data_IF_683187315450
#
_entry.id   IF_683187315450
#
_cell.length_a   1.000
_cell.length_b   1.000
_cell.length_c   1.000
_cell.angle_alpha   90.00
_cell.angle_beta   90.00
_cell.angle_gamma   90.00
#
_symmetry.space_group_name_H-M   'P 1'
#
loop_
_entity.id
_entity.type
_entity.pdbx_description
1 polymer ?
#
# COMPACT_ATOMS: atom_id res chain seq x y z
N UNK A 1 5.43 -9.81 2.09
CA UNK A 1 6.55 -10.52 1.73
C UNK A 1 7.67 -9.81 2.98
N UNK A 2 8.09 -8.30 3.14
CA UNK A 2 9.14 -7.98 3.57
C UNK A 2 8.53 -8.38 5.54
N UNK A 3 7.45 -7.98 5.72
CA UNK A 3 7.18 -8.34 7.24
C UNK A 3 7.87 -9.64 7.32
N UNK A 4 7.60 -10.70 6.82
CA UNK A 4 8.10 -12.32 6.56
C UNK A 4 9.21 -11.81 6.80
N UNK A 5 9.88 -11.84 5.62
CA UNK A 5 11.47 -11.89 5.91
C UNK A 5 12.11 -11.10 7.01
N UNK A 6 11.78 -10.03 7.68
CA UNK A 6 12.28 -9.41 8.72
C UNK A 6 12.08 -9.94 9.82
N UNK A 7 10.82 -11.05 10.33
CA UNK A 7 10.48 -11.93 11.40
C UNK A 7 11.28 -12.86 11.00
N UNK A 8 12.10 -13.20 9.85
CA UNK A 8 13.08 -14.76 10.13
C UNK A 8 13.82 -14.00 10.16
N UNK A 9 14.55 -12.94 9.98
CA UNK A 9 15.74 -12.44 10.70
C UNK A 9 15.85 -12.17 11.42
N UNK A 10 15.00 -11.38 11.76
CA UNK A 10 14.85 -11.11 13.27
C UNK A 10 15.39 -12.13 14.37
N UNK A 11 14.50 -13.48 13.66
CA UNK A 11 14.48 -15.03 14.49
C UNK A 11 16.13 -15.93 14.59
N UNK A 12 16.91 -15.54 12.98
CA UNK A 12 18.02 -15.98 13.08
C UNK A 12 18.83 -14.83 13.70
N UNK A 13 18.95 -13.94 14.12
CA UNK A 13 20.02 -12.78 14.90
C UNK A 13 19.58 -13.03 16.01
N UNK A 14 18.04 -13.46 16.67
CA UNK A 14 18.37 -13.70 17.97
C UNK A 14 18.47 -15.14 18.77
N UNK A 15 18.81 -15.90 17.28
CA UNK A 15 19.02 -17.33 18.12
C UNK A 15 20.63 -17.92 18.58
N UNK A 16 20.75 -17.95 19.30
CA UNK A 16 21.36 -19.06 20.32
C UNK A 16 23.18 -19.55 19.54
N UNK A 17 22.12 -21.31 19.02
CA UNK A 17 22.79 -21.22 18.03
C UNK A 17 23.44 -20.29 16.86
N UNK A 18 23.02 -19.41 16.45
CA UNK A 18 23.87 -18.60 15.35
C UNK A 18 24.69 -17.01 16.13
N UNK A 19 24.71 -17.18 17.26
CA UNK A 19 25.93 -16.08 18.24
C UNK A 19 26.77 -15.35 17.55
N UNK A 20 27.53 -16.68 17.28
CA UNK A 20 29.02 -16.32 17.25
C UNK A 20 29.32 -16.56 15.33
N UNK A 21 28.24 -16.92 14.66
CA UNK A 21 28.13 -16.79 13.12
C UNK A 21 27.70 -15.74 12.39
N UNK A 22 28.63 -15.31 11.12
CA UNK A 22 27.97 -14.37 9.89
C UNK A 22 27.15 -15.35 9.40
N UNK A 23 25.74 -14.15 9.67
CA UNK A 23 24.41 -14.35 8.93
C UNK A 23 24.73 -13.90 7.13
N UNK A 24 24.45 -14.70 6.50
CA UNK A 24 24.47 -14.44 4.74
C UNK A 24 23.32 -14.71 4.33
N UNK A 25 22.80 -13.36 3.56
CA UNK A 25 22.01 -13.28 2.72
C UNK A 25 22.29 -13.13 1.54
N UNK A 26 21.84 -13.91 0.59
CA UNK A 26 22.21 -14.32 -1.06
C UNK A 26 20.78 -14.80 -1.62
N UNK A 27 20.92 -14.51 -3.04
CA UNK A 27 20.26 -14.83 -3.95
C UNK A 27 20.87 -15.62 -5.19
N UNK A 28 20.50 -16.17 -5.99
CA UNK A 28 21.00 -16.48 -7.55
C UNK A 28 21.57 -15.25 -8.09
N UNK A 29 22.02 -16.05 -9.71
CA UNK A 29 22.37 -14.75 -10.32
C UNK A 29 21.29 -14.19 -11.02
N UNK A 30 20.24 -14.39 -10.90
CA UNK A 30 19.14 -13.76 -11.47
C UNK A 30 18.57 -12.44 -11.17
N UNK A 31 19.00 -10.80 -11.78
CA UNK A 31 19.41 -9.71 -11.64
C UNK A 31 17.76 -8.91 -11.37
N UNK A 32 16.53 -9.63 -11.18
CA UNK A 32 15.52 -9.65 -10.69
C UNK A 32 15.02 -9.91 -9.67
N UNK A 33 15.80 -11.42 -8.87
CA UNK A 33 15.82 -11.43 -7.43
C UNK A 33 17.27 -10.96 -6.45
N UNK A 34 17.98 -10.53 -7.59
CA UNK A 34 18.95 -9.57 -6.75
C UNK A 34 18.50 -8.30 -6.43
N UNK A 35 17.69 -7.26 -7.15
CA UNK A 35 17.04 -6.41 -6.73
C UNK A 35 16.00 -6.44 -5.73
N UNK A 36 15.03 -7.70 -5.77
CA UNK A 36 14.18 -8.08 -5.07
C UNK A 36 14.81 -8.06 -3.44
N UNK A 37 16.10 -9.03 -3.02
CA UNK A 37 16.79 -9.34 -2.41
C UNK A 37 17.80 -8.19 -1.61
N UNK A 38 17.98 -7.38 -2.29
CA UNK A 38 18.37 -5.97 -2.01
C UNK A 38 16.90 -5.16 -1.38
N UNK A 39 15.89 -4.87 -1.80
CA UNK A 39 15.21 -4.46 -1.39
C UNK A 39 15.23 -4.51 0.27
N UNK A 40 14.45 -6.30 0.12
CA UNK A 40 14.70 -6.80 1.75
C UNK A 40 15.77 -6.40 2.53
N UNK A 41 16.70 -6.68 2.46
CA UNK A 41 17.65 -6.33 3.28
C UNK A 41 17.89 -4.88 3.47
N UNK A 42 17.76 -4.04 2.35
CA UNK A 42 18.10 -2.97 2.79
C UNK A 42 16.83 -1.74 3.48
N UNK A 43 15.58 -2.65 2.91
CA UNK A 43 14.34 -2.19 3.95
C UNK A 43 14.42 -2.57 5.05
N UNK A 44 15.23 -3.84 5.75
CA UNK A 44 15.02 -4.15 6.96
C UNK A 44 16.18 -3.28 7.89
N UNK A 45 17.09 -2.58 6.88
CA UNK A 45 17.71 -2.04 7.83
C UNK A 45 17.30 -0.63 8.02
N UNK A 46 16.55 -0.18 7.55
CA UNK A 46 15.66 1.17 7.21
C UNK A 46 15.58 0.92 8.47
N UNK A 47 14.18 0.21 8.74
CA UNK A 47 12.80 -0.72 9.65
C UNK A 47 13.82 -0.99 11.13
N UNK A 48 14.90 -1.50 11.33
CA UNK A 48 15.27 -2.42 12.60
C UNK A 48 16.87 -2.05 12.91
N UNK A 49 17.25 -1.34 12.05
CA UNK A 49 18.71 -0.84 12.72
C UNK A 49 18.19 0.98 11.91
N UNK A 50 17.45 1.18 11.76
CA UNK A 50 17.40 2.95 11.96
C UNK A 50 18.48 3.76 10.79
N UNK A 51 18.50 2.86 10.01
CA UNK A 51 20.12 3.54 8.61
C UNK A 51 19.18 4.60 7.52
N UNK A 52 19.56 5.78 7.26
CA UNK A 52 19.14 6.56 6.16
C UNK A 52 18.92 5.68 5.27
N UNK A 53 17.52 5.96 3.91
CA UNK A 53 17.54 5.59 3.02
C UNK A 53 18.90 5.30 1.73
N UNK A 54 19.85 6.93 2.15
CA UNK A 54 20.79 6.93 1.11
C UNK A 54 22.16 6.11 1.30
N UNK A 55 22.07 6.01 2.77
CA UNK A 55 23.00 5.17 3.32
C UNK A 55 23.19 3.99 3.06
N UNK A 56 21.81 3.24 3.27
CA UNK A 56 21.12 1.80 3.07
C UNK A 56 21.86 1.75 1.26
N UNK A 57 21.71 2.60 0.58
CA UNK A 57 21.71 2.52 -0.78
C UNK A 57 23.11 2.56 -1.41
N UNK A 58 24.24 3.20 -0.55
CA UNK A 58 25.73 3.33 -0.76
C UNK A 58 26.31 2.01 -0.46
N UNK A 59 26.07 1.38 0.57
CA UNK A 59 26.24 0.21 1.50
C UNK A 59 25.72 -1.02 0.02
N UNK A 60 24.63 -0.85 -0.69
CA UNK A 60 24.57 -1.67 -1.63
C UNK A 60 25.07 -1.90 -2.85
N UNK A 61 25.50 -0.60 -3.05
CA UNK A 61 26.11 -0.11 -4.08
C UNK A 61 27.84 -0.51 -4.53
N UNK A 62 28.31 -0.36 -3.55
CA UNK A 62 29.81 -1.10 -2.61
C UNK A 62 30.36 -2.37 -3.60
N UNK A 63 29.37 -3.66 -3.55
CA UNK A 63 29.60 -4.60 -3.96
C UNK A 63 28.73 -4.80 -5.71
N UNK A 64 27.68 -4.06 -6.24
CA UNK A 64 27.35 -4.53 -7.75
C UNK A 64 26.90 -3.24 -8.13
N UNK A 65 27.55 -2.74 -8.94
CA UNK A 65 27.70 -1.32 -9.84
C UNK A 65 26.34 -0.91 -9.93
N UNK A 66 25.09 -1.65 -10.28
CA UNK A 66 23.75 -1.46 -10.67
C UNK A 66 22.73 -2.70 -10.52
N UNK A 67 21.55 -2.81 -9.60
CA UNK A 67 20.39 -3.02 -9.33
C UNK A 67 19.27 -3.00 -10.78
N UNK A 68 18.65 -3.93 -11.47
CA UNK A 68 17.88 -4.05 -12.39
C UNK A 68 16.76 -2.89 -11.58
N UNK A 69 16.17 -1.67 -12.13
CA UNK A 69 14.63 -1.19 -11.93
C UNK A 69 13.42 -2.17 -11.71
N UNK A 70 12.83 -1.24 -11.02
CA UNK A 70 11.68 -2.08 -10.96
C UNK A 70 11.00 -1.57 -11.72
N UNK A 71 10.25 -1.91 -12.51
CA UNK A 71 9.03 -1.88 -13.83
C UNK A 71 7.68 -1.59 -13.29
N UNK A 72 7.29 -1.35 -13.88
CA UNK A 72 5.43 -1.30 -13.75
C UNK A 72 4.73 -2.92 -14.47
N UNK A 73 3.65 -2.81 -14.07
CA UNK A 73 2.80 -4.06 -15.03
C UNK A 73 1.90 -3.55 -16.38
N UNK A 74 2.06 -3.04 -17.26
CA UNK A 74 2.06 -2.65 -18.39
C UNK A 74 2.50 -4.16 -19.66
N UNK A 75 1.57 -4.17 -20.22
CA UNK A 75 1.60 -5.44 -21.30
C UNK A 75 2.55 -4.49 -22.32
N UNK A 76 3.48 -3.70 -22.27
CA UNK A 76 4.04 -3.25 -23.41
C UNK A 76 5.31 -2.63 -22.59
N UNK A 77 6.01 -1.23 -23.26
CA UNK A 77 7.60 -1.17 -22.97
C UNK A 77 7.09 -0.38 -22.15
N UNK A 78 7.61 -0.21 -20.77
CA UNK A 78 8.23 0.78 -19.44
C UNK A 78 8.72 1.87 -19.92
N UNK A 79 8.35 3.01 -19.57
CA UNK A 79 8.82 4.08 -19.73
C UNK A 79 9.28 5.25 -18.20
N UNK A 80 8.96 4.35 -17.18
CA UNK A 80 9.46 4.74 -15.62
C UNK A 80 9.67 3.95 -15.07
N UNK A 81 10.82 4.05 -14.62
CA UNK A 81 11.68 2.87 -13.29
C UNK A 81 11.76 3.28 -11.87
N UNK A 82 11.66 2.82 -11.02
CA UNK A 82 11.97 2.92 -9.74
C UNK A 82 13.40 2.44 -8.94
N UNK A 83 13.68 2.72 -8.70
CA UNK A 83 15.30 2.21 -7.94
C UNK A 83 14.92 1.96 -6.65
N UNK A 84 16.20 1.51 -6.04
CA UNK A 84 16.52 0.65 -4.77
C UNK A 84 15.76 1.87 -4.09
N UNK A 85 16.67 3.42 -4.15
CA UNK A 85 16.84 4.62 -3.66
C UNK A 85 15.40 5.31 -3.02
N UNK A 86 14.61 4.62 -4.39
CA UNK A 86 12.83 5.67 -4.47
C UNK A 86 11.96 4.58 -2.97
N UNK A 87 12.45 3.03 -3.41
CA UNK A 87 11.84 2.16 -2.58
C UNK A 87 12.22 2.48 -1.03
N UNK A 88 13.71 3.02 -1.03
CA UNK A 88 13.83 3.03 0.16
C UNK A 88 13.78 4.43 1.16
N UNK A 89 13.26 4.95 0.30
CA UNK A 89 12.73 6.76 0.89
C UNK A 89 11.34 6.74 0.78
N UNK A 90 10.50 5.76 0.14
CA UNK A 90 9.20 5.05 0.30
C UNK A 90 9.12 4.46 1.57
N UNK A 91 9.90 3.87 2.33
CA UNK A 91 9.81 2.70 3.29
C UNK A 91 9.89 3.52 4.47
N UNK A 92 10.96 4.79 4.50
CA UNK A 92 11.41 5.36 5.41
C UNK A 92 10.32 6.52 5.70
N UNK A 93 9.55 7.09 4.40
CA UNK A 93 8.94 8.01 4.72
C UNK A 93 7.35 7.07 5.36
N UNK A 94 6.94 5.81 4.98
CA UNK A 94 5.86 4.99 5.74
C UNK A 94 6.08 5.34 6.83
N UNK A 95 7.28 4.49 7.06
CA UNK A 95 7.78 4.58 8.82
C UNK A 95 7.13 6.34 9.57
N UNK A 96 7.89 7.03 8.90
CA UNK A 96 7.80 8.71 9.79
C UNK A 96 6.16 8.87 9.74
N UNK A 97 5.44 8.58 8.54
CA UNK A 97 3.97 9.08 8.82
C UNK A 97 2.94 8.03 9.51
N UNK A 98 3.99 7.03 9.92
CA UNK A 98 2.90 5.13 10.48
C UNK A 98 1.85 4.85 9.37
N UNK A 99 2.17 4.84 7.58
CA UNK A 99 1.33 4.09 7.36
C UNK A 99 1.59 2.80 7.77
N UNK A 100 3.02 2.17 8.22
CA UNK A 100 3.22 0.68 8.68
C UNK A 100 3.57 0.97 10.01
N UNK A 101 3.19 -0.09 10.84
CA UNK A 101 4.03 -0.38 12.27
C UNK A 101 4.14 -2.10 12.46
N UNK A 102 5.12 -2.52 12.27
CA UNK A 102 5.72 -3.93 12.05
C UNK A 102 5.19 -4.30 13.42
N UNK A 103 5.08 -3.36 14.57
CA UNK A 103 4.05 -4.49 15.30
C UNK A 103 2.71 -4.59 15.64
N UNK A 104 2.18 -3.73 15.00
CA UNK A 104 0.43 -4.52 14.57
C UNK A 104 0.12 -4.67 13.51
N UNK A 105 0.96 -4.84 12.51
CA UNK A 105 0.94 -5.92 10.94
C UNK A 105 0.38 -6.67 11.09
N UNK A 106 -1.13 -7.00 11.11
CA UNK A 106 -1.48 -7.90 10.73
C UNK A 106 -1.02 -8.96 9.46
N UNK A 107 0.05 -9.64 9.45
CA UNK A 107 0.27 -10.54 7.81
C UNK A 107 -0.45 -11.18 7.46
N UNK A 108 -1.33 -12.00 8.26
CA UNK A 108 -2.71 -13.03 8.00
C UNK A 108 -3.75 -12.97 7.24
N UNK A 109 -4.45 -11.31 8.11
CA UNK A 109 -5.13 -10.28 7.42
C UNK A 109 -4.63 -9.92 6.12
N UNK A 110 -3.64 -9.48 5.91
CA UNK A 110 -2.89 -9.04 4.43
C UNK A 110 -3.05 -9.89 3.51
N UNK A 111 -2.45 -11.07 4.06
CA UNK A 111 -2.06 -12.33 3.24
C UNK A 111 -3.91 -12.69 3.34
N UNK A 112 -4.81 -13.06 3.78
CA UNK A 112 -5.80 -13.66 3.14
C UNK A 112 -6.65 -12.57 2.12
N UNK A 113 -6.98 -11.05 2.25
CA UNK A 113 -7.41 -10.62 1.80
C UNK A 113 -6.70 -10.13 0.41
N UNK A 114 -5.73 -9.83 0.15
CA UNK A 114 -5.22 -9.87 -0.80
C UNK A 114 -5.30 -10.65 -2.40
N UNK A 115 -6.17 -12.32 -1.96
CA UNK A 115 -6.16 -13.13 -2.68
C UNK A 115 -7.56 -12.39 -3.69
N UNK A 116 -7.46 -13.54 -4.56
CA UNK A 116 -8.86 -12.55 -5.58
C UNK A 116 -10.32 -13.66 -4.74
N UNK A 117 -9.87 -14.50 -4.13
CA UNK A 117 -10.73 -15.38 -3.74
C UNK A 117 -11.91 -14.83 -2.32
N UNK A 118 -10.88 -14.14 -1.92
CA UNK A 118 -11.67 -13.29 -0.59
C UNK A 118 -11.37 -11.61 -0.52
N UNK A 119 -12.36 -10.89 -1.98
CA UNK A 119 -12.11 -9.73 -2.31
C UNK A 119 -11.07 -8.92 -3.22
N UNK A 120 -9.39 -9.11 -3.15
CA UNK A 120 -8.70 -9.05 -3.88
C UNK A 120 -8.31 -7.21 -3.36
N UNK A 121 -8.26 -7.02 -2.32
CA UNK A 121 -8.16 -5.60 -1.09
C UNK A 121 -6.49 -5.53 -0.46
N UNK A 122 -6.01 -4.47 -0.65
CA UNK A 122 -5.08 -3.76 0.28
C UNK A 122 -5.66 -2.07 1.07
N UNK A 123 -4.88 -2.26 2.40
CA UNK A 123 -4.73 -0.86 2.75
C UNK A 123 -3.81 -0.15 2.12
N UNK A 124 -3.55 0.94 1.92
CA UNK A 124 -2.14 2.09 1.25
C UNK A 124 -2.00 2.79 2.24
N UNK A 125 -2.91 3.25 2.82
CA UNK A 125 -3.15 4.36 4.15
C UNK A 125 -3.63 3.42 5.09
N UNK A 126 -3.34 2.58 6.54
CA UNK A 126 -4.45 2.20 7.46
C UNK A 126 -5.54 3.13 7.49
N UNK A 127 -6.69 2.78 8.06
CA UNK A 127 -7.64 3.55 8.47
C UNK A 127 -7.73 4.72 7.53
N UNK A 128 -7.39 5.06 6.65
CA UNK A 128 -7.49 5.96 5.65
C UNK A 128 -8.25 5.61 4.27
N UNK A 129 -7.31 4.25 3.37
CA UNK A 129 -7.37 4.09 2.08
C UNK A 129 -7.36 2.75 1.68
N UNK A 130 -8.38 2.06 1.34
CA UNK A 130 -8.45 0.90 0.97
C UNK A 130 -8.59 0.72 -0.78
N UNK A 131 -7.63 0.15 -1.27
CA UNK A 131 -7.52 -0.48 -2.71
C UNK A 131 -8.22 -1.68 -2.99
N UNK A 132 -8.86 -2.07 -3.83
CA UNK A 132 -9.83 -3.38 -3.92
C UNK A 132 -10.12 -3.24 -5.76
N UNK A 133 -10.63 -4.50 -5.77
CA UNK A 133 -10.97 -4.99 -7.16
C UNK A 133 -12.69 -4.74 -7.24
N UNK A 134 -12.78 -4.21 -8.34
CA UNK A 134 -14.36 -3.73 -8.65
C UNK A 134 -15.06 -4.95 -8.69
N UNK A 135 -16.56 -4.28 -7.93
CA UNK A 135 -17.23 -5.95 -7.68
C UNK A 135 -18.34 -5.54 -8.76
N UNK A 136 -18.99 -6.94 -8.50
CA UNK A 136 -20.01 -7.34 -9.44
C UNK A 136 -21.33 -7.31 -9.42
N UNK A 137 -22.54 -7.13 -10.38
CA UNK A 137 -23.71 -7.50 -9.84
C UNK A 137 -23.94 -9.07 -9.21
N UNK A 138 -23.57 -9.85 -9.30
CA UNK A 138 -23.15 -11.18 -8.87
C UNK A 138 -21.74 -11.58 -8.25
N UNK A 139 -22.03 -12.30 -7.41
CA UNK A 139 -20.44 -13.39 -6.82
C UNK A 139 -20.68 -14.35 -7.49
N UNK A 140 -19.61 -14.54 -8.82
CA UNK A 140 -19.51 -15.54 -9.45
C UNK A 140 -17.98 -16.04 -9.83
N UNK A 141 -17.67 -17.13 -10.52
CA UNK A 141 -16.22 -17.43 -10.81
C UNK A 141 -16.56 -17.03 -12.27
N UNK A 142 -15.46 -16.25 -12.69
CA UNK A 142 -15.89 -16.40 -14.74
C UNK A 142 -14.42 -16.30 -15.44
N UNK A 143 -14.21 -17.04 -16.55
CA UNK A 143 -13.09 -17.51 -16.74
C UNK A 143 -12.21 -17.61 -15.54
N UNK A 144 -11.96 -18.67 -14.30
CA UNK A 144 -11.43 -18.84 -13.02
C UNK A 144 -11.04 -17.71 -12.06
N UNK A 145 -11.68 -16.78 -12.48
CA UNK A 145 -11.31 -15.64 -11.38
C UNK A 145 -12.67 -15.28 -11.07
N UNK A 146 -12.78 -15.10 -9.35
CA UNK A 146 -13.97 -15.22 -8.49
C UNK A 146 -14.13 -13.39 -8.53
N UNK A 147 -15.15 -13.20 -9.05
CA UNK A 147 -16.45 -11.88 -8.93
C UNK A 147 -17.18 -11.75 -7.52
N UNK A 148 -17.25 -10.63 -7.00
CA UNK A 148 -18.03 -10.43 -6.11
C UNK A 148 -18.91 -9.81 -6.03
N UNK A 149 -19.84 -9.64 -5.32
CA UNK A 149 -20.80 -8.55 -5.12
C UNK A 149 -19.78 -7.79 -4.56
N UNK A 150 -20.71 -6.14 -3.89
CA UNK A 150 -20.82 -5.30 -3.21
C UNK A 150 -20.68 -5.60 -1.71
N UNK A 151 -22.07 -6.87 -1.44
CA UNK A 151 -22.49 -7.02 0.07
C UNK A 151 -21.31 -7.91 0.39
N UNK A 152 -20.39 -8.79 -0.12
CA UNK A 152 -19.37 -9.60 -0.12
C UNK A 152 -17.89 -8.64 0.93
N UNK A 153 -18.00 -7.23 0.68
CA UNK A 153 -17.32 -6.51 1.40
C UNK A 153 -17.51 -6.09 2.73
N UNK A 154 -18.93 -5.86 2.89
CA UNK A 154 -20.05 -5.37 3.98
C UNK A 154 -19.08 -5.35 5.23
N UNK A 155 -18.90 -6.76 5.66
CA UNK A 155 -18.85 -6.70 7.07
C UNK A 155 -16.87 -6.20 7.32
N UNK A 156 -16.15 -6.47 6.33
CA UNK A 156 -14.95 -6.46 6.41
C UNK A 156 -14.76 -4.51 6.53
N UNK A 157 -15.94 -3.92 5.45
CA UNK A 157 -15.98 -2.31 5.34
C UNK A 157 -16.30 -1.90 6.85
N UNK A 158 -17.39 -2.17 7.44
CA UNK A 158 -18.05 -1.78 8.90
C UNK A 158 -17.46 -1.76 9.74
N UNK A 159 -16.52 -3.41 9.85
CA UNK A 159 -15.50 -3.18 10.92
C UNK A 159 -14.32 -2.44 10.82
N UNK A 160 -13.68 -2.24 9.60
CA UNK A 160 -12.67 -0.72 9.58
C UNK A 160 -13.51 0.38 9.39
N UNK A 161 -14.65 0.51 9.55
CA UNK A 161 -15.02 2.29 9.63
C UNK A 161 -15.17 2.41 7.94
N UNK A 162 -15.33 1.81 7.08
CA UNK A 162 -15.26 2.53 5.86
C UNK A 162 -16.61 3.39 5.70
N UNK A 163 -16.29 4.27 5.07
CA UNK A 163 -17.63 5.24 5.19
C UNK A 163 -17.72 5.51 3.44
N UNK A 164 -17.20 5.79 2.84
CA UNK A 164 -17.14 6.10 1.29
C UNK A 164 -16.34 5.26 0.43
N UNK A 165 -17.44 4.50 -0.87
CA UNK A 165 -16.77 4.38 -1.66
C UNK A 165 -16.31 5.14 -3.34
N UNK A 166 -15.45 4.64 -3.71
CA UNK A 166 -15.41 5.25 -5.15
C UNK A 166 -14.96 4.76 -5.82
N UNK A 167 -15.73 4.58 -7.11
CA UNK A 167 -15.84 4.04 -7.88
C UNK A 167 -15.27 4.60 -9.42
N UNK A 168 -14.02 4.13 -10.12
CA UNK A 168 -13.32 4.51 -11.29
C UNK A 168 -13.52 3.92 -12.67
N UNK A 169 -14.42 3.32 -12.48
CA UNK A 169 -15.14 1.98 -14.12
C UNK A 169 -16.27 2.68 -14.40
N UNK A 170 -16.02 1.47 -15.32
CA UNK A 170 -17.94 1.49 -16.31
C UNK A 170 -18.93 1.00 -15.50
N UNK A 171 -20.43 1.14 -15.09
CA UNK A 171 -20.99 0.63 -14.09
C UNK A 171 -20.69 -0.87 -14.12
N UNK A 172 -20.12 -1.79 -13.63
CA UNK A 172 -20.48 -3.27 -13.08
C UNK A 172 -21.67 -3.88 -12.58
N UNK A 173 -21.92 -3.09 -11.49
CA UNK A 173 -23.26 -3.38 -10.36
C UNK A 173 -23.59 -2.04 -10.31
N UNK A 174 -24.88 -1.75 -9.20
CA UNK A 174 -25.69 -0.73 -8.95
C UNK A 174 -25.25 -0.44 -7.81
N UNK A 175 -24.92 1.05 -8.03
CA UNK A 175 -24.09 2.35 -6.68
C UNK A 175 -25.38 1.93 -5.34
N UNK A 176 -26.51 1.80 -6.28
CA UNK A 176 -27.81 1.74 -4.73
C UNK A 176 -27.02 0.20 -4.10
N UNK A 177 -27.14 -0.54 -4.53
CA UNK A 177 -26.25 -1.64 -3.61
C UNK A 177 -25.49 -1.52 -1.98
N UNK A 178 -24.53 -0.17 -2.23
CA UNK A 178 -23.64 0.43 -1.55
C UNK A 178 -24.39 1.33 -0.73
N UNK A 179 -24.90 2.35 -0.84
CA UNK A 179 -26.09 3.23 -0.75
C UNK A 179 -27.40 2.87 0.66
N UNK A 180 -27.76 1.89 -0.18
CA UNK A 180 -28.77 0.95 0.63
C UNK A 180 -27.90 0.24 2.29
N UNK A 181 -26.43 0.15 2.33
CA UNK A 181 -26.19 -0.70 2.85
C UNK A 181 -25.28 0.20 3.66
N UNK A 182 -26.29 1.90 3.77
CA UNK A 182 -25.26 2.77 4.72
C UNK A 182 -23.62 3.28 4.40
N UNK A 183 -23.16 3.14 2.88
CA UNK A 183 -22.18 3.66 2.65
C UNK A 183 -22.28 5.06 1.66
N UNK A 184 -21.57 6.09 1.90
CA UNK A 184 -21.78 6.93 0.46
C UNK A 184 -21.11 6.57 -0.77
N UNK A 185 -21.76 6.42 -2.07
CA UNK A 185 -21.07 6.27 -3.14
C UNK A 185 -20.79 7.55 -4.26
N UNK A 186 -19.58 7.19 -4.95
CA UNK A 186 -19.03 8.47 -6.00
C UNK A 186 -18.78 7.68 -6.71
N UNK A 187 -19.32 8.13 -8.05
CA UNK A 187 -18.71 7.52 -9.43
C UNK A 187 -17.83 8.85 -9.88
N UNK A 188 -16.45 8.69 -10.00
CA UNK A 188 -15.42 9.32 -10.82
C UNK A 188 -14.78 8.64 -11.84
N UNK A 189 -15.87 8.70 -12.68
CA UNK A 189 -15.12 7.45 -14.46
C UNK A 189 -14.12 8.52 -14.53
N UNK A 190 -13.22 7.27 -15.36
CA UNK A 190 -12.35 8.08 -16.24
C UNK A 190 -11.93 6.41 -17.20
N UNK A 191 -11.27 6.74 -18.21
CA UNK A 191 -10.79 5.30 -19.38
C UNK A 191 -10.33 4.45 -18.65
N UNK A 192 -10.11 3.34 -19.28
CA UNK A 192 -9.21 2.14 -18.68
C UNK A 192 -7.39 2.81 -19.24
N UNK A 193 -6.98 2.60 -18.47
CA UNK A 193 -5.42 2.92 -18.96
C UNK A 193 -5.01 4.11 -18.95
N UNK A 194 -6.23 4.95 -18.74
CA UNK A 194 -5.85 6.35 -19.35
C UNK A 194 -5.47 7.00 -17.91
N UNK A 195 -5.38 8.29 -18.09
CA UNK A 195 -4.86 9.73 -16.62
C UNK A 195 -6.05 10.38 -16.45
N UNK A 196 -6.39 10.90 -15.08
CA UNK A 196 -7.46 11.36 -14.63
C UNK A 196 -7.23 12.73 -15.38
N UNK A 197 -8.57 13.59 -15.46
CA UNK A 197 -8.25 15.07 -15.72
C UNK A 197 -8.33 15.78 -14.55
N UNK A 198 -7.85 17.30 -14.56
CA UNK A 198 -7.98 17.58 -13.31
C UNK A 198 -9.22 17.95 -12.28
N UNK A 199 -10.43 18.00 -13.24
CA UNK A 199 -11.50 18.60 -12.38
C UNK A 199 -11.85 17.23 -11.04
N UNK A 200 -11.47 15.90 -12.00
CA UNK A 200 -11.40 13.76 -11.28
C UNK A 200 -10.75 14.42 -9.84
N UNK A 201 -9.73 14.93 -10.33
CA UNK A 201 -8.34 15.10 -8.70
C UNK A 201 -8.42 15.68 -7.88
N UNK A 202 -9.44 16.93 -8.57
CA UNK A 202 -10.29 18.05 -7.40
C UNK A 202 -11.30 17.21 -6.62
N UNK A 203 -12.34 16.57 -7.77
CA UNK A 203 -13.09 16.19 -7.11
C UNK A 203 -12.98 15.30 -6.26
N UNK A 204 -11.90 13.87 -6.96
CA UNK A 204 -11.43 12.83 -5.59
C UNK A 204 -10.88 13.14 -4.26
N UNK A 205 -9.95 14.55 -4.30
CA UNK A 205 -9.17 15.15 -3.19
C UNK A 205 -10.27 15.46 -2.04
N UNK A 206 -10.77 16.24 -2.45
CA UNK A 206 -12.07 17.40 -1.84
C UNK A 206 -13.03 15.94 -1.12
N UNK A 207 -13.58 14.50 -2.10
CA UNK A 207 -14.35 13.75 -1.61
C UNK A 207 -13.60 13.20 0.09
N UNK A 208 -12.48 12.65 -0.60
CA UNK A 208 -11.61 12.40 0.75
C UNK A 208 -10.83 12.92 2.23
N UNK A 209 -10.94 14.52 1.77
CA UNK A 209 -10.36 15.31 3.17
C UNK A 209 -12.13 15.55 4.03
N UNK A 210 -13.15 15.47 2.92
CA UNK A 210 -14.60 15.49 3.98
C UNK A 210 -15.02 14.05 4.39
N UNK A 211 -14.77 12.52 4.17
CA UNK A 211 -14.91 11.32 4.42
C UNK A 211 -14.86 11.52 5.90
N UNK A 212 -16.07 10.83 6.88
CA UNK A 212 -15.87 10.93 7.68
C UNK A 212 -14.65 9.68 8.47
N UNK A 213 -15.13 8.56 7.80
CA UNK A 213 -14.30 7.14 7.89
C UNK A 213 -13.48 6.92 7.19
N UNK A 214 -12.78 5.55 6.62
CA UNK A 214 -11.75 5.25 5.63
C UNK A 214 -12.66 5.49 4.01
N UNK A 215 -11.92 5.42 3.25
CA UNK A 215 -12.23 5.80 1.58
C UNK A 215 -11.49 4.61 1.21
N UNK A 216 -12.73 3.33 0.28
CA UNK A 216 -12.57 2.10 -0.43
C UNK A 216 -12.63 2.69 -1.92
N UNK A 217 -11.33 2.67 -2.63
CA UNK A 217 -11.43 2.92 -4.05
C UNK A 217 -11.06 1.91 -4.73
N UNK A 218 -11.93 1.92 -6.15
CA UNK A 218 -11.54 0.74 -6.93
C UNK A 218 -11.79 1.23 -8.28
N UNK A 219 -11.29 0.27 -9.19
CA UNK A 219 -11.72 0.35 -10.63
C UNK A 219 -11.99 -0.61 -10.94
N UNK A 220 -11.49 -1.25 -12.47
CA UNK A 220 -11.55 -2.62 -12.64
C UNK A 220 -10.57 -3.40 -12.07
N UNK A 221 -9.28 -3.78 -11.85
CA UNK A 221 -8.64 -4.15 -11.12
C UNK A 221 -7.93 -3.85 -9.73
N UNK A 222 -8.26 -2.58 -9.34
CA UNK A 222 -7.36 -1.71 -8.40
C UNK A 222 -6.27 -1.33 -8.55
N UNK A 223 -5.78 -1.32 -9.11
CA UNK A 223 -4.42 -0.82 -9.30
C UNK A 223 -4.20 0.30 -10.30
N UNK A 224 -3.86 0.41 -12.26
CA UNK A 224 -3.92 1.58 -12.37
C UNK A 224 -4.62 3.26 -11.80
N UNK A 225 -6.10 3.12 -12.11
CA UNK A 225 -6.80 4.48 -11.83
C UNK A 225 -6.84 4.54 -10.64
N UNK A 226 -6.57 3.14 -9.52
CA UNK A 226 -7.25 3.73 -8.18
C UNK A 226 -5.91 3.75 -7.41
N UNK A 227 -4.63 3.40 -8.00
CA UNK A 227 -3.63 4.29 -7.51
C UNK A 227 -2.91 5.24 -7.80
N UNK A 228 -3.37 5.88 -8.62
CA UNK A 228 -3.23 7.34 -9.27
C UNK A 228 -4.30 8.24 -8.70
N UNK A 229 -4.84 7.92 -8.48
CA UNK A 229 -5.60 8.68 -7.82
C UNK A 229 -5.40 9.05 -6.17
N UNK A 230 -5.27 7.96 -5.30
CA UNK A 230 -4.60 7.50 -3.86
C UNK A 230 -4.09 7.74 -3.39
N UNK A 231 -2.74 7.75 -5.08
CA UNK A 231 -1.02 8.69 -5.16
C UNK A 231 -1.04 10.19 -4.85
N UNK A 232 -2.18 10.80 -6.08
CA UNK A 232 -2.27 12.19 -5.43
C UNK A 232 -2.84 12.92 -4.52
N UNK A 233 -3.50 11.86 -3.49
CA UNK A 233 -3.54 12.25 -2.14
C UNK A 233 -2.73 12.41 -1.28
N UNK A 234 -1.40 11.18 -1.15
CA UNK A 234 -0.45 10.99 -1.19
C UNK A 234 0.54 12.16 -1.14
N UNK A 235 0.72 12.26 -2.53
CA UNK A 235 1.75 13.48 -2.95
C UNK A 235 0.95 14.85 -1.72
N UNK A 236 -0.34 15.23 -2.23
CA UNK A 236 -0.70 16.11 -1.66
C UNK A 236 -0.36 16.36 -0.21
N UNK A 237 -1.21 15.29 0.19
CA UNK A 237 -1.01 15.46 2.11
C UNK A 237 0.37 14.96 2.69
N UNK A 238 1.46 14.10 2.23
CA UNK A 238 2.43 13.95 3.12
C UNK A 238 3.72 14.29 1.99
N UNK A 239 3.79 15.25 1.11
CA UNK A 239 4.78 15.96 0.25
C UNK A 239 5.81 14.37 -0.40
N UNK A 240 4.93 13.37 -0.46
CA UNK A 240 6.21 12.76 -0.83
C UNK A 240 6.20 12.53 -2.56
N UNK A 241 7.22 12.04 -3.10
CA UNK A 241 7.69 12.16 -4.64
C UNK A 241 6.51 11.32 -5.60
N UNK A 242 6.34 11.61 -6.89
CA UNK A 242 5.87 10.30 -7.57
C UNK A 242 6.06 9.23 -7.27
N UNK A 243 7.75 9.07 -7.36
CA UNK A 243 8.44 7.73 -7.49
C UNK A 243 8.31 7.45 -6.03
N UNK A 244 8.69 7.91 -4.68
CA UNK A 244 8.04 7.31 -3.91
C UNK A 244 6.60 6.80 -3.18
N UNK A 245 5.80 7.45 -3.61
CA UNK A 245 4.38 7.21 -3.93
C UNK A 245 4.02 5.76 -4.80
N UNK A 246 4.94 6.03 -5.66
CA UNK A 246 4.33 4.72 -6.78
C UNK A 246 5.12 3.37 -6.20
N UNK A 247 6.03 3.37 -5.51
CA UNK A 247 6.72 2.49 -4.67
C UNK A 247 6.17 2.20 -3.58
N UNK A 248 5.67 2.92 -2.82
CA UNK A 248 4.49 2.56 -1.51
C UNK A 248 3.50 1.84 -1.93
N UNK A 249 3.20 2.70 -2.72
CA UNK A 249 1.41 1.53 -3.29
C UNK A 249 1.87 0.53 -3.51
N UNK A 250 2.97 0.60 -4.53
CA UNK A 250 3.00 -1.17 -5.22
C UNK A 250 3.81 -1.96 -3.96
N UNK A 251 4.25 -1.71 -2.88
CA UNK A 251 4.85 -2.19 -1.93
C UNK A 251 3.45 -3.14 -0.96
N UNK A 252 2.55 -1.96 -1.23
CA UNK A 252 1.75 -2.35 -0.24
C UNK A 252 0.32 -3.10 -1.26
N UNK A 253 0.32 -2.92 -2.66
CA UNK A 253 -0.59 -3.39 -3.64
C UNK A 253 0.38 -3.53 -5.16
N UNK A 254 0.97 -4.41 -5.41
CA UNK A 254 1.67 -4.78 -6.22
C UNK A 254 0.81 -4.34 -7.75
N UNK A 255 2.17 -3.57 -8.48
CA UNK A 255 1.44 -3.70 -9.74
C UNK A 255 0.36 -2.07 -10.07
N UNK A 256 0.46 -1.36 -9.12
CA UNK A 256 -0.18 0.02 -8.59
C UNK A 256 0.20 1.02 -9.54
N UNK A 257 -0.39 1.84 -10.39
CA UNK A 257 -0.03 2.87 -11.22
C UNK A 257 0.59 2.50 -12.54
N UNK A 258 0.00 2.37 -13.67
CA UNK A 258 0.32 1.82 -14.83
C UNK A 258 0.29 2.92 -15.90
N UNK A 259 1.44 2.51 -16.82
CA UNK A 259 2.20 3.03 -18.22
C UNK A 259 1.91 4.55 -17.82
N UNK A 260 1.49 5.40 -18.77
CA UNK A 260 1.16 6.75 -18.59
C UNK A 260 0.96 7.37 -17.56
N UNK A 261 -0.01 6.38 -16.74
CA UNK A 261 -0.13 7.18 -14.87
C UNK A 261 1.13 7.45 -14.21
N UNK A 262 2.04 6.89 -14.54
CA UNK A 262 3.41 7.22 -13.38
C UNK A 262 3.67 8.36 -14.37
N UNK A 263 3.70 8.52 -15.88
CA UNK A 263 4.55 10.30 -15.95
C UNK A 263 3.32 11.36 -15.79
N UNK A 264 2.16 11.50 -15.47
CA UNK A 264 1.13 11.84 -14.82
C UNK A 264 1.38 12.18 -13.30
N UNK A 265 1.86 11.03 -12.85
CA UNK A 265 2.23 11.96 -10.94
C UNK A 265 3.29 12.84 -11.25
N UNK A 266 4.10 12.04 -11.96
CA UNK A 266 5.68 12.96 -12.31
C UNK A 266 4.79 14.87 -12.61
N UNK A 267 4.26 14.75 -13.44
CA UNK A 267 3.51 16.01 -13.80
C UNK A 267 2.89 16.54 -12.44
N UNK A 268 2.32 15.81 -11.90
CA UNK A 268 1.47 16.84 -11.19
C UNK A 268 1.60 16.71 -9.92
N UNK A 269 3.11 16.43 -9.29
CA UNK A 269 3.89 16.44 -8.13
C UNK A 269 3.93 18.20 -7.71
N UNK A 270 4.40 18.71 -8.18
CA UNK A 270 4.70 20.13 -7.90
C UNK A 270 3.53 20.68 -7.00
N UNK A 271 1.99 20.72 -8.34
CA UNK A 271 0.89 21.09 -8.03
C UNK A 271 0.86 20.86 -6.82
N UNK A 272 0.65 19.27 -6.67
CA UNK A 272 0.25 18.93 -5.78
C UNK A 272 0.81 19.12 -4.47
N UNK A 273 2.31 19.04 -4.41
CA UNK A 273 2.83 19.49 -3.23
C UNK A 273 2.09 21.13 -2.63
N UNK A 274 2.27 21.99 -3.72
CA UNK A 274 1.59 23.62 -3.53
C UNK A 274 0.19 23.84 -2.83
N UNK A 275 -0.51 22.92 -3.62
CA UNK A 275 -1.56 22.74 -2.74
C UNK A 275 -2.06 22.18 -1.30
N UNK A 276 -1.02 20.77 -0.90
CA UNK A 276 -0.95 20.42 -0.43
C UNK A 276 -0.60 21.49 1.00
N UNK A 277 0.78 22.15 0.71
CA UNK A 277 1.61 23.14 1.38
C UNK A 277 0.05 23.94 1.65
N UNK A 278 -0.77 24.66 1.12
CA UNK A 278 -1.40 25.55 1.10
C UNK A 278 -2.75 25.32 2.41
N UNK A 279 -3.08 23.72 2.04
CA UNK A 279 -3.80 23.15 2.71
C UNK A 279 -3.83 23.06 4.52
N UNK A 280 -2.24 22.40 4.19
CA UNK A 280 -1.96 22.58 5.88
C UNK A 280 -1.85 24.02 6.46
N UNK A 281 -1.44 24.93 5.85
CA UNK A 281 -1.72 26.25 6.17
C UNK A 281 -2.71 26.68 7.09
N UNK A 282 -3.62 26.45 5.67
CA UNK A 282 -5.23 26.69 6.28
C UNK A 282 -5.92 26.30 7.43
N UNK A 283 -5.50 24.57 7.76
CA UNK A 283 -5.71 23.93 9.06
C UNK A 283 -5.20 24.55 10.61
N UNK A 284 -3.82 24.73 9.76
CA UNK A 284 -2.77 25.38 11.63
C UNK A 284 -3.95 26.93 11.67
N UNK A 285 -4.23 27.87 10.38
CA UNK A 285 -4.78 28.85 10.55
C UNK A 285 -6.11 28.64 11.02
N UNK A 286 -6.92 27.70 11.29
CA UNK A 286 -8.48 27.42 11.55
C UNK A 286 -7.86 26.86 13.22
N UNK A 287 -7.23 26.10 13.27
CA UNK A 287 -6.82 25.61 14.76
C UNK A 287 -6.37 26.72 15.55
N UNK A 288 -5.85 27.57 15.27
CA UNK A 288 -4.95 29.29 15.86
C UNK A 288 -5.86 29.83 16.36
N UNK A 289 -6.88 30.00 15.01
CA UNK A 289 -8.18 30.89 15.16
C UNK A 289 -9.50 30.33 16.06
N UNK A 290 -9.32 29.05 16.04
CA UNK A 290 -10.13 28.77 17.33
C UNK A 290 -9.88 28.64 18.75
N UNK A 291 -8.48 28.21 18.78
CA UNK A 291 -7.81 28.75 19.90
C UNK A 291 -7.53 29.96 20.76
N UNK A 292 -7.89 31.23 19.50
CA UNK A 292 -8.09 32.27 19.64
C UNK A 292 -9.10 32.69 20.08
N UNK A 293 -10.40 32.09 19.58
CA UNK A 293 -11.44 32.11 20.05
C UNK A 293 -12.72 31.78 21.58
N UNK A 294 -11.90 30.13 21.64
CA UNK A 294 -11.66 29.91 22.97
C UNK A 294 -11.52 30.51 24.09
N UNK A 295 -10.03 31.14 23.76
CA UNK A 295 -9.07 31.73 24.87
C UNK A 295 -10.01 33.51 25.22
N UNK A 296 -10.68 34.19 23.54
CA UNK A 296 -11.89 35.22 23.94
C UNK A 296 -13.15 34.57 24.83
N UNK A 297 -13.38 33.22 24.89
CA UNK A 297 -14.94 33.25 25.18
C UNK A 297 -14.72 32.60 26.95
N UNK A 298 -13.37 32.52 27.59
CA UNK A 298 -13.04 31.97 28.63
C UNK A 298 -12.47 33.14 29.67
N UNK A 299 -12.19 34.41 28.85
CA UNK A 299 -12.47 36.11 29.84
C UNK A 299 -13.69 36.70 29.47
N UNK A 300 -15.09 36.20 28.90
CA UNK A 300 -15.82 36.43 28.49
C UNK A 300 -17.29 35.91 28.62
N UNK A 301 -17.31 35.60 29.37
CA UNK A 301 -18.91 34.90 30.24
C UNK A 301 -19.18 36.06 30.75
N UNK A 302 -20.54 36.75 30.35
CA UNK A 302 -21.69 37.14 30.65
C UNK A 302 -22.63 37.58 29.41
N UNK A 303 -23.55 37.13 29.32
CA UNK A 303 -25.05 37.08 28.69
C UNK A 303 -24.30 36.93 27.37
N UNK A 304 -25.14 36.06 26.33
CA UNK A 304 -26.34 36.36 25.55
C UNK A 304 -27.12 34.90 24.77
N UNK A 305 -27.82 34.71 24.64
CA UNK A 305 -29.17 34.06 24.22
C UNK A 305 -28.67 33.11 23.03
N UNK A 306 -29.37 31.88 22.53
CA UNK A 306 -29.97 31.40 21.74
C UNK A 306 -30.64 31.48 21.00
N UNK A 307 -30.86 31.66 19.73
CA UNK A 307 -31.61 31.90 18.95
C UNK A 307 -31.64 30.80 17.54
N UNK A 308 -32.37 29.85 17.34
CA UNK A 308 -32.07 28.68 16.56
C UNK A 308 -32.77 29.00 14.88
N UNK A 309 -32.67 29.63 14.00
CA UNK A 309 -33.02 29.33 12.58
C UNK A 309 -32.64 28.32 11.35
N UNK A 310 -33.30 27.64 10.98
CA UNK A 310 -33.00 27.28 9.45
C UNK A 310 -33.24 27.81 8.82
N UNK A 311 -32.05 27.46 7.51
CA UNK A 311 -32.61 27.50 5.94
C UNK A 311 -31.86 26.72 5.26
N UNK A 312 -32.70 25.91 4.59
CA UNK A 312 -33.00 24.73 3.26
C UNK A 312 -31.89 25.93 2.01
N UNK A 313 -31.24 25.16 0.98
CA UNK A 313 -31.70 25.54 -0.34
C UNK A 313 -30.85 24.59 -1.04
N UNK A 314 -31.02 23.50 -1.97
CA UNK A 314 -30.33 22.23 -2.79
C UNK A 314 -29.58 23.50 -4.28
N UNK A 315 -28.92 22.95 -4.58
CA UNK A 315 -28.41 23.27 -5.86
C UNK A 315 -27.78 21.81 -6.69
N UNK A 316 -28.54 21.88 -8.02
CA UNK A 316 -28.33 21.13 -8.88
C UNK A 316 -27.35 21.67 -10.14
N UNK A 317 -26.93 21.44 -10.80
CA UNK A 317 -26.51 20.11 -11.65
C UNK A 317 -25.42 20.05 -12.73
N UNK A 318 -24.39 19.81 -13.14
CA UNK A 318 -24.05 19.21 -14.54
C UNK A 318 -23.11 18.23 -14.64
N UNK A 319 -23.59 16.83 -15.15
CA UNK A 319 -22.84 16.02 -15.68
C UNK A 319 -22.48 15.70 -17.07
N UNK A 320 -21.91 15.93 -18.04
CA UNK A 320 -21.21 15.41 -19.44
C UNK A 320 -21.34 14.26 -19.13
N UNK A 321 -22.67 13.87 -20.60
CA UNK A 321 -22.78 12.79 -21.28
C UNK A 321 -21.72 12.28 -21.75
N UNK A 322 -20.93 11.06 -21.53
CA UNK A 322 -20.21 10.43 -22.57
C UNK A 322 -20.88 9.21 -22.68
N UNK A 323 -21.49 8.94 -24.19
CA UNK A 323 -21.96 8.27 -25.05
C UNK A 323 -21.40 7.09 -24.71
N UNK A 324 -22.09 6.35 -24.23
CA UNK A 324 -21.72 4.70 -24.08
C UNK A 324 -22.50 3.54 -24.90
N UNK A 325 -21.71 3.17 -26.03
CA UNK A 325 -21.93 2.22 -27.19
C UNK A 325 -21.11 1.64 -28.10
N UNK A 326 -19.71 1.15 -27.82
CA UNK A 326 -19.24 0.12 -28.78
C UNK A 326 -18.38 -0.68 -28.27
N UNK A 327 -18.10 -0.48 -26.81
CA UNK A 327 -16.52 -1.48 -26.47
C UNK A 327 -16.58 -2.86 -25.73
N UNK A 328 -17.94 -3.20 -25.32
CA UNK A 328 -18.35 -4.35 -24.85
C UNK A 328 -17.20 -6.03 -25.26
N UNK A 329 -16.82 -5.73 -26.45
CA UNK A 329 -16.01 -6.83 -26.89
C UNK A 329 -14.32 -6.61 -26.87
N UNK A 330 -13.96 -5.82 -26.53
CA UNK A 330 -12.75 -5.46 -26.60
C UNK A 330 -11.93 -5.81 -24.86
N UNK A 331 -10.86 -6.44 -25.36
CA UNK A 331 -10.08 -7.35 -23.66
C UNK A 331 -9.03 -5.90 -23.24
N UNK A 332 -9.85 -5.63 -21.94
CA UNK A 332 -9.50 -4.01 -21.41
C UNK A 332 -8.00 -4.33 -20.63
N UNK A 333 -7.12 -3.55 -20.37
CA UNK A 333 -5.63 -3.20 -19.36
C UNK A 333 -6.36 -3.89 -18.33
N UNK A 334 -7.90 -3.69 -17.52
CA UNK A 334 -8.04 -4.56 -16.03
C UNK A 334 -8.12 -5.95 -16.23
N UNK A 335 -8.56 -6.53 -17.35
CA UNK A 335 -9.16 -7.63 -17.50
C UNK A 335 -7.96 -8.57 -17.47
N UNK A 336 -6.55 -8.22 -18.67
CA UNK A 336 -5.54 -8.93 -18.57
C UNK A 336 -4.75 -8.36 -16.93
N UNK A 337 -4.83 -7.44 -16.29
CA UNK A 337 -4.52 -7.99 -14.90
C UNK A 337 -4.95 -8.97 -13.80
N UNK A 338 -6.20 -8.92 -13.89
CA UNK A 338 -7.25 -9.84 -12.93
C UNK A 338 -6.69 -11.56 -13.30
N UNK A 339 -6.53 -11.69 -14.94
CA UNK A 339 -6.22 -12.81 -15.10
C UNK A 339 -4.10 -13.09 -14.94
N UNK A 340 -3.70 -11.93 -15.10
CA UNK A 340 -2.23 -12.23 -14.52
C UNK A 340 -2.43 -12.28 -13.02
N UNK A 341 -3.02 -11.88 -12.03
CA UNK A 341 -3.02 -12.05 -10.90
C UNK A 341 -3.49 -13.76 -10.16
N UNK A 342 -4.90 -13.94 -10.65
CA UNK A 342 -4.75 -15.31 -10.81
C UNK A 342 -3.95 -16.54 -11.21
N UNK A 343 -3.09 -16.39 -12.07
CA UNK A 343 -1.84 -17.32 -12.58
C UNK A 343 -0.92 -16.86 -11.31
N UNK A 344 -0.71 -16.09 -10.68
CA UNK A 344 0.64 -15.51 -9.83
C UNK A 344 0.29 -16.51 -8.23
N UNK A 345 -1.29 -16.16 -8.21
CA UNK A 345 -1.82 -17.13 -6.89
C UNK A 345 -1.80 -17.97 -6.91
N UNK A 346 -2.03 -18.80 -7.94
CA UNK A 346 -2.09 -20.67 -8.37
C UNK A 346 -0.39 -20.76 -8.02
N UNK A 347 0.42 -20.33 -8.56
CA UNK A 347 2.05 -20.47 -8.22
C UNK A 347 2.55 -20.01 -7.06
N UNK A 348 1.69 -18.97 -6.29
CA UNK A 348 2.07 -19.01 -4.71
C UNK A 348 1.91 -20.04 -3.55
N UNK A 349 0.71 -20.68 -4.13
CA UNK A 349 0.40 -22.05 -3.01
C UNK A 349 1.18 -23.24 -3.37
N UNK A 350 2.25 -23.15 -4.40
CA UNK A 350 3.53 -24.08 -4.81
C UNK A 350 4.69 -23.84 -4.58
N UNK A 351 4.89 -22.57 -4.14
CA UNK A 351 6.47 -22.01 -4.08
C UNK A 351 7.06 -22.29 -2.87
N UNK A 352 7.82 -23.16 -2.85
CA UNK A 352 9.10 -23.28 -1.63
C UNK A 352 9.40 -22.25 -0.88
N UNK A 353 9.73 -22.20 0.71
CA UNK A 353 10.27 -20.23 1.09
C UNK A 353 11.05 -20.10 0.74
N UNK A 354 11.85 -18.62 0.69
CA UNK A 354 12.61 -18.13 0.25
C UNK A 354 14.13 -18.89 0.91
N UNK A 355 15.26 -19.87 0.51
CA UNK A 355 15.85 -20.36 1.12
C UNK A 355 17.04 -19.35 1.85
N UNK A 356 17.22 -19.82 2.69
CA UNK A 356 18.35 -19.42 3.11
C UNK A 356 19.58 -20.05 3.41
N UNK A 357 20.28 -20.79 2.83
CA UNK A 357 21.22 -21.61 3.28
C UNK A 357 22.83 -20.83 4.06
N UNK A 358 23.05 -21.64 4.78
CA UNK A 358 24.39 -21.46 5.59
C UNK A 358 25.27 -22.21 4.93
N UNK A 359 26.29 -21.30 4.24
CA UNK A 359 27.75 -21.50 4.26
C UNK A 359 28.63 -21.39 5.97
N UNK A 360 29.24 -22.63 6.08
CA UNK A 360 29.74 -22.69 7.29
C UNK A 360 31.13 -23.66 6.79
N UNK A 361 31.95 -22.87 5.88
CA UNK A 361 33.77 -23.07 5.98
C UNK A 361 34.14 -21.50 4.98
N UNK A 362 35.12 -21.14 6.02
CA UNK A 362 36.16 -20.42 5.30
C UNK A 362 37.15 -21.34 5.34
N UNK A 363 37.63 -22.08 4.04
CA UNK A 363 38.95 -22.70 3.89
C UNK A 363 39.66 -21.85 3.11
N UNK A 364 40.91 -21.41 3.65
CA UNK A 364 41.98 -20.98 2.84
C UNK A 364 42.27 -21.56 1.31
N UNK A 365 42.83 -21.03 0.28
CA UNK A 365 43.26 -21.77 -1.32
C UNK A 365 44.28 -22.60 -0.82
N UNK A 366 44.42 -23.54 -1.12
CA UNK A 366 45.17 -24.50 -1.21
C UNK A 366 45.10 -25.10 -2.74
N UNK A 367 46.30 -24.90 -3.77
CA UNK A 367 46.02 -25.62 -4.90
C UNK A 367 46.03 -27.22 -4.92
N UNK A 368 45.72 -27.45 -6.17
CA UNK A 368 45.88 -29.12 -6.51
C UNK A 368 44.87 -29.39 -7.15
N UNK A 369 45.21 -29.76 -8.96
CA UNK A 369 44.22 -30.29 -9.47
C UNK A 369 43.53 -31.74 -9.44
N UNK A 370 42.74 -32.01 -10.34
CA UNK A 370 42.35 -33.45 -11.19
C UNK A 370 41.49 -34.32 -10.55
N UNK A 371 40.33 -34.31 -11.54
CA UNK A 371 39.97 -36.05 -11.83
C UNK A 371 38.13 -36.57 -11.26
N UNK A 372 37.79 -36.63 -12.19
CA UNK A 372 37.15 -37.57 -12.65
C UNK A 372 35.05 -37.87 -11.56
N UNK A 373 34.62 -38.53 -12.38
CA UNK A 373 32.95 -38.96 -12.35
C UNK A 373 32.41 -40.14 -11.35
N UNK A 374 31.85 -40.01 -11.20
CA UNK A 374 30.56 -41.05 -11.14
C UNK A 374 29.15 -40.91 -10.47
N UNK A 375 27.94 -40.97 -10.86
CA UNK A 375 26.79 -41.92 -10.96
C UNK A 375 26.49 -42.51 -9.47
N UNK A 376 25.48 -42.29 -8.89
CA UNK A 376 24.30 -43.30 -8.53
C UNK A 376 23.80 -42.92 -7.03
N UNK A 377 22.41 -43.20 -7.54
CA UNK A 377 20.58 -43.32 -6.50
C UNK A 377 20.58 -42.46 -5.36
N UNK A 378 19.26 -42.58 -5.87
CA UNK A 378 18.28 -42.40 -4.72
C UNK A 378 18.40 -43.74 -3.86
N UNK A 379 17.87 -43.31 -2.51
CA UNK A 379 16.64 -43.94 -1.87
C UNK A 379 16.06 -43.27 -0.73
N UNK A 380 15.17 -43.53 -1.24
CA UNK A 380 13.72 -42.87 -0.14
C UNK A 380 13.37 -43.95 0.89
N UNK A 381 13.07 -43.61 2.37
CA UNK A 381 12.51 -44.52 3.43
C UNK A 381 11.39 -43.65 4.45
N UNK A 382 10.07 -43.80 3.71
CA UNK A 382 9.07 -43.25 4.86
C UNK A 382 8.93 -44.06 6.19
N UNK A 383 8.71 -43.45 7.23
CA UNK A 383 7.99 -44.22 8.26
C UNK A 383 7.35 -42.88 8.80
N UNK A 384 5.58 -43.93 9.03
CA UNK A 384 4.31 -43.28 9.71
C UNK A 384 4.64 -43.55 11.32
N UNK A 385 3.34 -42.76 11.83
CA UNK A 385 2.49 -43.22 12.47
C UNK A 385 2.21 -42.04 13.93
N UNK A 386 0.71 -41.82 14.05
CA UNK A 386 0.34 -41.53 15.06
C UNK A 386 0.21 -39.91 16.04
N UNK A 387 -0.64 -39.32 16.79
CA UNK A 387 -2.00 -40.05 17.08
C UNK A 387 -2.71 -38.30 17.33
N UNK A 388 -3.98 -37.76 17.14
CA UNK A 388 -4.76 -36.92 17.68
C UNK A 388 -4.96 -36.86 18.71
N UNK A 389 -4.94 -35.48 19.60
CA UNK A 389 -6.01 -35.47 20.56
C UNK A 389 -6.83 -33.75 20.35
N UNK A 390 -7.48 -33.41 20.83
CA UNK A 390 -8.61 -32.55 20.78
C UNK A 390 -8.61 -31.92 21.97
N UNK A 391 -8.35 -30.22 22.27
CA UNK A 391 -9.24 -29.60 23.04
C UNK A 391 -9.40 -28.66 22.69
N UNK A 392 -10.78 -28.36 23.15
CA UNK A 392 -11.38 -26.62 23.09
C UNK A 392 -11.68 -26.15 24.37
N UNK A 393 -10.89 -24.61 24.02
CA UNK A 393 -11.51 -23.48 24.96
C UNK A 393 -11.41 -22.43 24.20
N UNK A 394 -12.62 -22.06 24.36
CA UNK A 394 -13.22 -20.70 24.00
C UNK A 394 -13.22 -20.01 25.08
N UNK A 395 -12.45 -18.65 24.72
CA UNK A 395 -12.41 -17.91 25.59
C UNK A 395 -12.82 -16.40 25.16
N UNK A 396 -14.21 -16.08 24.94
CA UNK A 396 -14.52 -14.72 24.77
C UNK A 396 -13.98 -13.58 25.65
N UNK A 397 -13.19 -12.71 25.03
CA UNK A 397 -13.05 -11.30 25.22
C UNK A 397 -13.75 -10.23 24.61
N UNK A 398 -14.28 -9.36 24.98
CA UNK A 398 -15.19 -7.90 24.42
C UNK A 398 -14.08 -7.50 25.02
N UNK A 399 -13.29 -6.18 24.30
CA UNK A 399 -13.03 -5.04 24.40
C UNK A 399 -13.47 -4.47 22.93
N UNK A 400 -14.58 -3.46 23.30
CA UNK A 400 -14.60 -1.85 22.76
C UNK A 400 -13.79 -0.64 22.91
N UNK A 401 -12.96 -0.41 21.98
CA UNK A 401 -12.35 0.73 22.37
C UNK A 401 -12.20 1.59 21.28
N UNK A 402 -13.06 2.45 20.91
CA UNK A 402 -12.96 4.24 20.04
C UNK A 402 -11.63 4.54 20.14
N UNK A 403 -11.06 4.47 18.87
CA UNK A 403 -10.15 5.22 18.79
C UNK A 403 -10.38 6.25 17.41
N UNK A 404 -10.30 7.59 17.60
CA UNK A 404 -10.15 8.55 16.52
C UNK A 404 -9.09 9.14 16.40
N UNK A 405 -8.24 8.50 15.56
CA UNK A 405 -7.37 9.30 15.18
C UNK A 405 -7.18 10.73 14.73
N UNK A 406 -6.80 11.93 15.36
CA UNK A 406 -6.46 13.26 15.21
C UNK A 406 -5.01 13.19 14.34
N UNK A 407 -5.26 13.83 12.90
CA UNK A 407 -3.73 13.91 12.44
C UNK A 407 -2.89 14.79 13.72
N UNK A 408 -1.71 13.62 13.60
CA UNK A 408 -0.88 13.83 14.67
C UNK A 408 -0.11 15.21 14.21
N UNK A 409 -0.17 16.42 14.78
CA UNK A 409 1.01 17.64 14.76
C UNK A 409 2.46 17.63 14.43
N UNK A 410 2.57 17.91 13.18
CA UNK A 410 3.96 18.45 13.01
C UNK A 410 4.72 19.41 12.93
N UNK A 411 5.26 19.56 13.82
CA UNK A 411 6.12 20.38 14.52
C UNK A 411 7.60 20.45 14.86
N UNK A 412 8.44 20.27 13.51
CA UNK A 412 10.14 20.10 14.29
C UNK A 412 10.46 21.86 13.86
N UNK A 413 10.64 22.40 15.29
CA UNK A 413 11.51 23.52 15.14
C UNK A 413 12.93 23.17 14.86
N UNK A 414 13.86 23.94 14.10
CA UNK A 414 15.18 23.36 13.43
C UNK A 414 16.11 24.28 14.68
N UNK A 415 17.03 24.03 15.38
CA UNK A 415 17.59 24.98 16.24
C UNK A 415 18.59 25.43 15.49
N UNK A 416 18.58 26.79 15.83
CA UNK A 416 19.61 28.07 15.21
C UNK A 416 20.96 27.82 16.06
N UNK A 417 22.19 27.27 15.36
CA UNK A 417 23.42 27.32 16.19
C UNK A 417 23.41 29.13 16.11
N UNK A 418 23.98 29.51 17.23
CA UNK A 418 24.25 30.77 18.21
C UNK A 418 26.05 30.35 17.78
N UNK A 419 26.75 31.33 16.81
CA UNK A 419 28.19 31.39 16.77
C UNK A 419 28.26 32.66 17.94
N UNK A 420 29.36 32.45 18.77
CA UNK A 420 29.66 32.79 19.77
C UNK A 420 31.68 33.62 19.26
N UNK A 421 31.96 34.70 18.89
CA UNK A 421 32.71 35.75 18.31
C UNK A 421 33.06 35.97 19.74
N UNK A 422 34.34 36.03 20.59
CA UNK A 422 35.56 36.56 20.64
C UNK A 422 36.70 35.30 21.73
#
# INVERSE_FOLDING_TARGET
MLYRYCMKLNKKVKSFSLTKKKIVHYTNGDEKKQANAAFLIGSYAIIYLNKQPLEVHKLLQAGITNYLPFRDASFGTCNFHLTLLDCFQAVHKALQYNFFDFKTFDVEEYQHYERAENGDFNWIIPGKFLAFSGPHQKSKIESGYPHHAPEAYFPYFRKHSISTIIRLNKKMYDAKRFTDGNFEHYDLFFVDGSTPSDPIVKKFLNICENAEGAVAVHCKAGLGRTGTLIGSYIMKHYRMTAAETIAWIRICRPGSVIGPQQQFMVDKQRSLWNEGDIYRKKLQEQENGHSMAVTFILSGVDDISINDDKSRICGKEDIGLYSDDDDALQVTQGDKLRALKCKRQARASGAAPLSVILQSSVQSPQSGLSGYSCITKRYTRSSTGCSSLRGLISERKKRNALHQMRLVKLCHSIPKTRTVLR
#
